data_IF_488968460244
#
_entry.id   IF_488968460244
#
_cell.length_a   1.000
_cell.length_b   1.000
_cell.length_c   1.000
_cell.angle_alpha   90.00
_cell.angle_beta   90.00
_cell.angle_gamma   90.00
#
_symmetry.space_group_name_H-M   'P 1'
#
loop_
_entity.id
_entity.type
_entity.pdbx_description
1 polymer ?
#
# COMPACT_ATOMS: atom_id res chain seq x y z
N UNK A 1 21.56 10.82 39.25
CA UNK A 1 22.09 11.57 38.58
C UNK A 1 21.20 12.79 37.99
N UNK A 2 19.94 12.92 38.17
CA UNK A 2 19.58 13.91 37.84
C UNK A 2 19.18 14.40 36.47
N UNK A 3 19.65 13.58 35.24
CA UNK A 3 19.96 14.16 33.54
C UNK A 3 18.75 14.24 33.63
N UNK A 4 17.65 13.89 33.22
CA UNK A 4 16.31 14.05 33.20
C UNK A 4 15.20 14.50 33.70
N UNK A 5 15.16 15.41 33.76
CA UNK A 5 13.44 15.83 34.56
C UNK A 5 12.92 14.86 34.47
N UNK A 6 11.65 14.62 35.87
CA UNK A 6 10.92 13.28 35.59
C UNK A 6 9.45 13.96 35.04
N UNK A 7 9.22 14.85 34.95
CA UNK A 7 8.24 15.28 34.55
C UNK A 7 8.44 15.59 32.58
N UNK A 8 9.50 15.74 32.27
CA UNK A 8 9.61 15.22 30.45
C UNK A 8 9.35 13.80 30.48
N UNK A 9 9.43 12.81 31.97
CA UNK A 9 9.07 11.38 31.41
C UNK A 9 7.60 11.19 31.71
N UNK A 10 7.30 12.06 32.17
CA UNK A 10 5.64 12.16 32.74
C UNK A 10 4.68 12.88 31.17
N UNK A 11 5.12 13.69 30.57
CA UNK A 11 4.73 14.44 29.42
C UNK A 11 5.06 13.22 28.41
N UNK A 12 6.50 12.58 28.19
CA UNK A 12 6.41 11.23 27.05
C UNK A 12 5.57 10.47 27.44
N UNK A 13 5.28 10.32 28.74
CA UNK A 13 4.44 8.87 28.87
C UNK A 13 2.92 8.97 28.42
N UNK A 14 2.34 10.09 29.04
CA UNK A 14 1.01 10.91 29.02
C UNK A 14 1.18 10.86 27.49
N UNK A 15 1.70 11.46 26.49
CA UNK A 15 1.46 11.31 24.92
C UNK A 15 1.50 10.15 24.30
N UNK A 16 1.99 8.53 24.86
CA UNK A 16 1.84 7.70 24.73
C UNK A 16 0.31 7.16 24.90
N UNK A 17 0.00 7.02 25.96
CA UNK A 17 -0.69 6.96 26.95
C UNK A 17 -2.30 7.25 26.16
N UNK A 18 -1.80 8.57 25.68
CA UNK A 18 -3.36 9.61 25.14
C UNK A 18 -3.52 8.80 23.74
N UNK A 19 -2.56 8.55 22.84
CA UNK A 19 -2.64 7.67 21.52
C UNK A 19 -3.35 6.25 22.01
N UNK A 20 -2.94 6.05 22.73
CA UNK A 20 -3.34 4.37 22.84
C UNK A 20 -5.45 4.29 23.28
N UNK A 21 -5.43 5.60 24.19
CA UNK A 21 -6.79 5.67 24.27
C UNK A 21 -7.23 6.57 23.50
N UNK A 22 -7.01 7.42 22.50
CA UNK A 22 -7.96 7.76 21.74
C UNK A 22 -7.95 6.75 20.14
N UNK A 23 -6.96 5.61 20.28
CA UNK A 23 -6.93 4.38 19.66
C UNK A 23 -8.15 3.35 19.96
N UNK A 24 -8.88 3.71 21.43
CA UNK A 24 -9.57 2.73 21.65
C UNK A 24 -9.22 1.66 23.04
N UNK A 25 -7.54 1.14 22.60
CA UNK A 25 -7.12 0.61 23.24
C UNK A 25 -7.60 0.07 24.86
N UNK A 26 -7.79 1.09 25.53
CA UNK A 26 -7.80 1.07 26.87
C UNK A 26 -9.82 0.41 27.26
N UNK A 27 -10.34 0.79 25.71
CA UNK A 27 -12.04 0.14 26.34
C UNK A 27 -11.53 -1.11 25.64
N UNK A 28 -11.11 -1.42 24.35
CA UNK A 28 -10.72 -2.81 23.67
C UNK A 28 -9.04 -3.23 23.66
N UNK A 29 -8.71 -3.71 24.14
CA UNK A 29 -7.26 -4.07 23.71
C UNK A 29 -6.98 -5.07 22.56
N UNK A 30 -7.82 -5.69 22.70
CA UNK A 30 -8.07 -6.22 20.93
C UNK A 30 -8.66 -6.13 20.29
N UNK A 31 -9.07 -5.07 19.59
CA UNK A 31 -10.22 -3.95 18.94
C UNK A 31 -9.59 -3.93 17.69
N UNK A 32 -8.32 -4.48 17.32
CA UNK A 32 -7.81 -4.84 15.80
C UNK A 32 -7.34 -6.08 15.56
N UNK A 33 -7.65 -7.12 16.61
CA UNK A 33 -7.26 -8.71 16.28
C UNK A 33 -8.56 -8.99 15.77
N UNK A 34 -8.31 -9.02 14.31
CA UNK A 34 -9.88 -10.20 13.92
C UNK A 34 -9.53 -10.56 12.74
N UNK A 35 -9.47 -12.29 13.13
CA UNK A 35 -8.93 -12.82 11.68
C UNK A 35 -10.17 -12.66 10.72
N UNK A 36 -11.50 -12.73 11.32
CA UNK A 36 -12.72 -12.59 10.15
C UNK A 36 -13.00 -11.99 9.30
N UNK A 37 -11.71 -10.53 10.01
CA UNK A 37 -11.98 -9.12 9.07
C UNK A 37 -10.72 -9.26 8.03
N UNK A 38 -9.71 -9.72 8.84
CA UNK A 38 -8.78 -9.99 7.97
C UNK A 38 -9.08 -10.55 6.77
N UNK A 39 -9.57 -11.81 6.92
CA UNK A 39 -9.62 -12.98 5.54
C UNK A 39 -10.55 -11.88 4.89
N UNK A 40 -11.27 -11.93 5.28
CA UNK A 40 -12.42 -10.39 4.12
C UNK A 40 -12.19 -9.93 3.63
N UNK A 41 -11.09 -8.35 4.45
CA UNK A 41 -10.14 -7.61 3.70
C UNK A 41 -9.27 -7.49 3.19
N UNK A 42 -8.65 -8.12 3.54
CA UNK A 42 -6.96 -8.91 3.27
C UNK A 42 -6.85 -9.17 1.89
N UNK A 43 -6.52 -8.11 0.55
CA UNK A 43 -5.94 -8.76 -0.66
C UNK A 43 -7.68 -9.08 -1.43
N UNK A 44 -8.42 -7.91 -0.39
CA UNK A 44 -10.15 -8.22 -1.47
C UNK A 44 -10.37 -8.01 -2.70
N UNK A 45 -11.11 -8.46 -3.60
CA UNK A 45 -11.32 -7.67 -5.15
C UNK A 45 -11.51 -6.81 -5.00
N UNK A 46 -12.09 -6.20 -3.93
CA UNK A 46 -12.65 -4.59 -4.07
C UNK A 46 -11.56 -3.37 -3.37
N UNK A 47 -10.61 -3.86 -3.23
CA UNK A 47 -9.40 -3.47 -2.98
C UNK A 47 -8.63 -3.43 -4.33
N UNK A 48 -8.82 -4.65 -4.86
CA UNK A 48 -7.52 -5.21 -5.99
C UNK A 48 -8.19 -4.40 -6.96
N UNK A 49 -9.57 -3.86 -7.65
CA UNK A 49 -10.03 -3.32 -8.33
C UNK A 49 -10.09 -2.22 -8.16
N UNK A 50 -9.83 -1.33 -7.09
CA UNK A 50 -9.36 0.00 -6.44
C UNK A 50 -8.22 0.45 -6.66
N UNK A 51 -6.98 -0.29 -6.50
CA UNK A 51 -5.78 -0.59 -6.96
C UNK A 51 -5.52 0.02 -8.64
N UNK A 52 -6.38 -1.02 -9.01
CA UNK A 52 -6.18 -1.49 -10.37
C UNK A 52 -6.47 0.01 -11.03
N UNK A 53 -7.58 0.13 -10.87
CA UNK A 53 -8.22 1.91 -10.83
C UNK A 53 -7.24 2.83 -10.97
N UNK A 54 -6.49 3.27 -9.97
CA UNK A 54 -5.49 4.18 -9.58
C UNK A 54 -4.59 3.92 -10.21
N UNK A 55 -3.59 2.67 -10.37
CA UNK A 55 -2.44 2.33 -11.23
C UNK A 55 -3.19 2.56 -12.73
N UNK A 56 -4.01 2.66 -13.47
CA UNK A 56 -4.26 3.17 -14.63
C UNK A 56 -4.64 4.75 -14.51
N UNK A 57 -5.06 5.65 -13.71
CA UNK A 57 -5.30 6.78 -13.29
C UNK A 57 -3.54 7.71 -13.49
N UNK A 58 -2.46 7.34 -12.74
CA UNK A 58 -1.49 7.20 -12.22
C UNK A 58 -0.50 7.17 -13.34
N UNK A 59 -0.53 6.60 -14.40
CA UNK A 59 -0.45 6.60 -15.83
C UNK A 59 0.37 8.07 -16.64
N UNK A 60 1.49 8.26 -16.76
CA UNK A 60 1.75 10.14 -17.14
C UNK A 60 2.08 9.39 -18.80
N UNK A 61 1.40 10.02 -20.02
CA UNK A 61 1.55 9.71 -21.16
C UNK A 61 2.52 11.42 -21.26
N UNK A 62 4.19 10.63 -21.51
CA UNK A 62 4.99 11.87 -21.68
C UNK A 62 4.76 11.98 -23.22
N UNK A 63 5.00 11.24 -24.39
CA UNK A 63 4.87 11.51 -25.37
C UNK A 63 4.14 10.49 -26.68
N UNK A 64 3.34 10.75 -27.31
CA UNK A 64 2.57 10.21 -28.22
C UNK A 64 2.33 10.99 -29.86
N UNK A 65 3.24 10.39 -30.80
CA UNK A 65 3.14 10.54 -32.11
C UNK A 65 2.69 9.75 -33.03
N UNK A 66 2.08 10.41 -34.10
CA UNK A 66 1.59 9.47 -35.21
C UNK A 66 0.14 8.98 -34.86
N UNK A 67 -0.07 9.26 -33.24
CA UNK A 67 -1.18 8.41 -33.16
C UNK A 67 -1.14 7.01 -32.79
N UNK A 68 -0.12 6.98 -32.19
CA UNK A 68 0.77 5.55 -31.37
C UNK A 68 -0.30 4.41 -31.14
N UNK A 69 -0.58 5.50 -29.61
CA UNK A 69 -1.46 4.89 -28.64
C UNK A 69 -2.63 5.35 -28.59
N UNK A 70 -3.99 4.85 -28.63
CA UNK A 70 -3.89 3.69 -27.92
C UNK A 70 -3.74 2.15 -29.39
N UNK A 71 -3.53 1.18 -28.47
CA UNK A 71 -3.04 -0.16 -29.22
C UNK A 71 -4.08 -0.84 -30.04
N UNK A 72 -4.21 -1.26 -31.93
CA UNK A 72 -5.73 -1.77 -32.17
C UNK A 72 -5.59 -3.10 -31.20
N UNK A 73 -6.68 -3.98 -30.47
CA UNK A 73 -7.38 -4.93 -29.17
C UNK A 73 -7.04 -6.05 -30.18
N UNK A 74 -7.26 -5.78 -31.64
CA UNK A 74 -7.19 -7.40 -32.23
C UNK A 74 -6.33 -6.71 -33.74
N UNK A 75 -5.96 -7.84 -34.41
CA UNK A 75 -5.46 -8.26 -35.60
C UNK A 75 -3.99 -7.66 -35.60
N UNK A 76 -3.39 -7.60 -34.37
CA UNK A 76 -1.81 -6.83 -34.32
C UNK A 76 -1.06 -8.28 -33.63
N UNK A 77 -0.13 -8.54 -34.10
CA UNK A 77 1.28 -9.06 -33.56
C UNK A 77 2.11 -7.78 -32.51
N UNK A 78 1.98 -8.35 -31.45
CA UNK A 78 2.58 -7.51 -30.41
C UNK A 78 3.82 -8.15 -29.80
N UNK A 79 5.13 -7.48 -29.98
CA UNK A 79 6.29 -7.90 -29.21
C UNK A 79 6.66 -7.47 -27.99
N UNK A 80 6.85 -7.66 -26.81
CA UNK A 80 7.03 -7.37 -25.74
C UNK A 80 8.56 -7.68 -24.85
N UNK A 81 9.10 -6.61 -25.31
CA UNK A 81 10.56 -6.70 -24.69
C UNK A 81 10.93 -5.83 -23.93
N UNK A 82 12.02 -6.31 -22.87
CA UNK A 82 13.29 -5.73 -21.96
C UNK A 82 12.94 -6.50 -20.02
N UNK A 83 13.63 -6.05 -19.68
CA UNK A 83 14.30 -6.91 -18.40
C UNK A 83 12.61 -6.95 -17.05
N UNK A 84 11.93 -5.67 -17.54
CA UNK A 84 10.75 -5.59 -16.83
C UNK A 84 9.36 -6.20 -17.43
N UNK A 85 9.57 -6.57 -18.47
CA UNK A 85 8.18 -7.27 -19.56
C UNK A 85 7.65 -8.47 -19.24
N UNK A 86 8.70 -9.27 -17.95
CA UNK A 86 7.58 -10.36 -17.08
C UNK A 86 8.10 -10.13 -15.25
N UNK A 87 8.47 -9.56 -15.37
CA UNK A 87 9.14 -9.24 -13.44
C UNK A 87 7.64 -8.70 -13.14
N UNK A 88 7.21 -9.58 -12.37
CA UNK A 88 5.72 -9.06 -10.99
C UNK A 88 6.57 -8.33 -9.87
N UNK A 89 8.09 -8.14 -9.60
CA UNK A 89 8.19 -7.95 -8.46
C UNK A 89 8.30 -6.32 -8.82
N UNK A 90 9.24 -6.20 -9.32
CA UNK A 90 9.63 -4.33 -9.99
C UNK A 90 8.52 -3.42 -9.88
N UNK A 91 6.98 -3.96 -9.92
CA UNK A 91 5.86 -3.04 -10.51
C UNK A 91 5.20 -2.62 -8.80
N UNK A 92 5.71 -3.53 -7.76
CA UNK A 92 5.36 -3.29 -6.45
C UNK A 92 6.30 -2.23 -6.05
N UNK A 93 6.89 -1.51 -6.55
CA UNK A 93 8.38 -0.58 -5.90
C UNK A 93 9.12 -1.02 -4.40
N UNK A 94 9.70 -0.43 -3.94
CA UNK A 94 10.43 -0.39 -2.65
C UNK A 94 9.69 -0.62 -1.17
N UNK A 95 8.76 0.22 -1.05
CA UNK A 95 8.29 0.10 0.26
C UNK A 95 6.92 -1.18 0.34
N UNK A 96 7.36 -1.88 0.05
CA UNK A 96 6.59 -3.09 -0.63
C UNK A 96 6.44 -4.60 0.81
N UNK A 97 6.94 -4.30 1.73
CA UNK A 97 7.34 -5.17 3.07
C UNK A 97 5.95 -6.49 2.85
N UNK A 98 4.91 -5.87 2.72
CA UNK A 98 3.81 -6.84 3.10
C UNK A 98 2.48 -7.31 1.86
N UNK A 99 3.61 -7.02 0.64
CA UNK A 99 3.27 -7.75 -0.47
C UNK A 99 3.68 -8.67 -1.07
N UNK A 100 2.95 -9.82 -1.81
CA UNK A 100 3.31 -11.30 -1.92
C UNK A 100 3.97 -11.24 -3.34
N UNK A 101 5.27 -11.72 -2.84
CA UNK A 101 6.51 -11.67 -4.00
C UNK A 101 5.52 -12.23 -5.53
N UNK A 102 5.90 -12.57 -6.47
CA UNK A 102 5.23 -13.08 -7.93
C UNK A 102 3.53 -12.95 -7.85
N UNK A 103 2.89 -12.10 -7.49
CA UNK A 103 1.81 -11.73 -7.59
C UNK A 103 0.95 -10.90 -8.56
#
# INVERSE_FOLDING_TARGET
>A
EGKVKESLVDDAVRRILRVKFELGLFDDPYRYCDEKREKEVVGSKANNDGVLDMAKKSIVLLKNEKNLLPLKKSGQKIALIGALANDKNSPLGSWRIAADDNT
#
